data_IF_872756489515
#
_entry.id   IF_872756489515
#
_cell.length_a   1.000
_cell.length_b   1.000
_cell.length_c   1.000
_cell.angle_alpha   90.00
_cell.angle_beta   90.00
_cell.angle_gamma   90.00
#
_symmetry.space_group_name_H-M   'P 1'
#
loop_
_entity.id
_entity.type
_entity.pdbx_description
1 polymer ?
#
# COMPACT_ATOMS: atom_id res chain seq x y z
N UNK A 1 49.96 1.78 -15.38
CA UNK A 1 49.06 0.75 -15.29
C UNK A 1 48.05 1.30 -14.16
N UNK A 2 47.28 2.30 -14.59
CA UNK A 2 46.01 1.90 -13.70
C UNK A 2 44.61 1.20 -13.93
N UNK A 3 44.79 -0.10 -12.87
CA UNK A 3 43.61 -0.77 -12.75
C UNK A 3 42.35 -0.27 -12.34
N UNK A 4 41.70 0.22 -13.29
CA UNK A 4 40.04 0.82 -13.19
C UNK A 4 39.26 -0.48 -12.54
N UNK A 5 39.71 -0.58 -11.64
CA UNK A 5 38.45 -1.63 -10.94
C UNK A 5 37.04 -1.09 -10.85
N UNK A 6 36.45 -1.44 -12.15
CA UNK A 6 34.95 -1.44 -12.00
C UNK A 6 34.18 -2.41 -10.59
N UNK A 7 34.03 -1.13 -9.64
CA UNK A 7 33.06 -1.79 -8.70
C UNK A 7 31.39 -2.28 -9.02
N UNK A 8 31.28 -3.40 -9.36
CA UNK A 8 30.12 -3.54 -9.74
C UNK A 8 29.52 -4.00 -8.28
N UNK A 9 28.77 -2.74 -7.75
CA UNK A 9 27.29 -2.46 -7.29
C UNK A 9 26.80 -3.36 -7.27
N UNK A 10 26.16 -4.36 -6.35
CA UNK A 10 25.13 -5.20 -5.97
C UNK A 10 24.35 -4.18 -6.15
N UNK A 11 23.49 -3.86 -7.04
CA UNK A 11 22.09 -3.16 -6.67
C UNK A 11 21.30 -4.73 -6.24
N UNK A 12 20.95 -4.11 -5.27
CA UNK A 12 19.65 -5.23 -4.50
C UNK A 12 18.50 -4.93 -5.75
N UNK A 13 17.70 -5.16 -6.50
CA UNK A 13 16.57 -5.05 -6.77
C UNK A 13 15.05 -5.75 -5.83
N UNK A 14 15.17 -4.40 -4.62
CA UNK A 14 13.56 -4.34 -3.91
C UNK A 14 12.58 -4.12 -5.37
N UNK A 15 11.34 -5.32 -5.22
CA UNK A 15 10.33 -5.61 -6.15
C UNK A 15 9.51 -5.25 -4.99
N UNK A 16 8.94 -3.91 -5.06
CA UNK A 16 7.55 -3.60 -4.30
C UNK A 16 6.65 -2.69 -5.17
N UNK A 17 5.52 -2.74 -4.61
CA UNK A 17 4.19 -1.91 -4.94
C UNK A 17 4.19 -0.83 -4.53
N UNK A 18 3.78 0.02 -4.98
CA UNK A 18 3.87 1.55 -3.74
C UNK A 18 2.87 2.97 -4.96
N UNK A 19 2.25 3.68 -4.45
CA UNK A 19 1.59 4.46 -5.08
C UNK A 19 2.22 5.57 -5.98
N UNK A 20 3.90 5.47 -6.07
CA UNK A 20 4.59 6.66 -5.81
C UNK A 20 3.72 8.39 -5.02
N UNK A 21 4.55 9.57 -5.72
CA UNK A 21 4.32 10.68 -5.00
C UNK A 21 3.04 11.41 -5.66
N UNK A 22 2.23 11.99 -4.16
CA UNK A 22 0.95 12.36 -4.64
C UNK A 22 -0.77 11.62 -4.95
N UNK A 23 -0.51 10.05 -4.72
CA UNK A 23 -1.24 9.13 -4.73
C UNK A 23 -0.90 8.35 -3.53
N UNK A 24 -2.88 7.74 -2.90
CA UNK A 24 -2.66 6.98 -1.83
C UNK A 24 -3.05 5.79 -2.45
N UNK A 25 -2.87 4.37 -1.60
CA UNK A 25 -3.69 3.36 -1.85
C UNK A 25 -5.12 3.84 -1.24
N UNK A 26 -6.24 2.72 -2.15
CA UNK A 26 -7.63 2.53 -2.01
C UNK A 26 -7.90 1.56 -2.28
N UNK A 27 -7.59 1.11 -2.52
CA UNK A 27 -7.44 -0.57 -2.77
C UNK A 27 -6.18 -1.22 -3.29
N UNK A 28 -6.96 -2.85 -3.43
CA UNK A 28 -6.13 -3.96 -3.43
C UNK A 28 -6.95 -4.96 -4.47
N UNK A 29 -6.01 -5.35 -5.82
CA UNK A 29 -5.97 -6.05 -6.98
C UNK A 29 -5.01 -7.06 -6.62
N UNK A 30 -5.87 -8.53 -6.62
CA UNK A 30 -4.75 -10.02 -6.90
C UNK A 30 -4.78 -10.63 -7.74
N UNK A 31 -4.22 -10.59 -8.56
CA UNK A 31 -4.21 -11.38 -9.66
C UNK A 31 -4.26 -13.04 -10.08
N UNK A 32 -4.81 -13.39 -11.04
CA UNK A 32 -5.04 -15.04 -10.50
C UNK A 32 -3.68 -15.99 -10.50
N UNK A 33 -2.33 -15.32 -10.96
CA UNK A 33 -1.83 -16.05 -9.79
C UNK A 33 -1.13 -15.65 -8.66
N UNK A 34 -2.04 -14.98 -7.57
CA UNK A 34 -1.74 -14.74 -6.42
C UNK A 34 -0.74 -13.65 -6.14
N UNK A 35 -0.65 -12.82 -7.21
CA UNK A 35 0.31 -11.28 -6.93
C UNK A 35 -0.56 -10.21 -6.58
N UNK A 36 -0.36 -9.89 -5.74
CA UNK A 36 -1.06 -8.92 -5.13
C UNK A 36 -0.59 -7.57 -5.81
N UNK A 37 -2.18 -6.20 -6.30
CA UNK A 37 -1.27 -5.29 -6.32
C UNK A 37 -2.23 -3.91 -5.84
N UNK A 38 -1.76 -2.71 -5.58
CA UNK A 38 -2.29 -1.77 -4.91
C UNK A 38 -2.94 -0.96 -6.16
N UNK A 39 -4.20 -0.59 -6.02
CA UNK A 39 -5.02 0.72 -6.25
C UNK A 39 -4.97 1.86 -6.00
N UNK A 40 -4.47 2.63 -7.17
CA UNK A 40 -4.07 4.06 -6.25
C UNK A 40 -4.50 5.07 -6.53
N UNK A 41 -4.90 6.19 -6.19
CA UNK A 41 -5.79 7.33 -6.27
C UNK A 41 -5.07 8.39 -6.30
N UNK A 42 -5.40 9.69 -7.32
CA UNK A 42 -4.76 10.94 -6.11
C UNK A 42 -6.10 11.89 -6.12
N UNK A 43 -6.17 11.82 -5.18
CA UNK A 43 -7.43 12.73 -4.61
C UNK A 43 -7.15 13.80 -4.91
N UNK A 44 -8.27 14.66 -5.30
CA UNK A 44 -8.06 16.25 -5.29
C UNK A 44 -8.41 16.99 -4.26
N UNK A 45 -7.53 16.98 -3.09
CA UNK A 45 -7.97 17.51 -2.01
C UNK A 45 -7.70 19.00 -2.29
N UNK A 46 -8.09 20.25 -1.99
CA UNK A 46 -8.09 21.53 -2.21
C UNK A 46 -6.24 21.49 -1.10
N UNK A 47 -5.76 21.01 0.11
CA UNK A 47 -4.50 21.03 0.95
C UNK A 47 -3.88 19.79 0.52
N UNK A 48 -2.72 19.80 0.37
CA UNK A 48 -1.90 18.54 -0.12
C UNK A 48 -1.38 18.29 1.17
N UNK A 49 -1.48 17.05 1.66
CA UNK A 49 -0.96 16.57 2.85
C UNK A 49 0.38 15.14 2.66
N UNK A 50 1.55 15.40 3.13
CA UNK A 50 2.33 15.10 2.93
C UNK A 50 2.22 14.00 4.08
N UNK A 51 2.46 12.50 3.94
CA UNK A 51 2.23 11.52 4.72
C UNK A 51 4.41 11.09 5.04
N UNK A 52 4.31 10.78 6.72
CA UNK A 52 5.78 10.36 7.11
C UNK A 52 5.74 8.93 7.22
N UNK A 53 6.52 8.41 6.37
CA UNK A 53 6.69 7.06 5.82
C UNK A 53 7.71 6.15 6.00
N UNK A 54 7.91 5.26 6.76
CA UNK A 54 9.26 4.53 6.92
C UNK A 54 10.15 4.65 5.50
N UNK A 55 11.39 4.21 5.60
CA UNK A 55 12.39 4.23 4.97
C UNK A 55 11.93 2.80 3.39
N UNK A 56 11.48 1.77 4.04
CA UNK A 56 11.55 0.45 3.68
C UNK A 56 9.98 -0.39 4.30
N UNK A 57 9.74 -1.15 3.63
CA UNK A 57 8.62 -2.18 3.35
C UNK A 57 8.60 -3.26 4.66
N UNK A 58 9.01 -2.86 5.80
CA UNK A 58 9.67 -3.97 7.14
C UNK A 58 8.57 -4.60 7.77
N UNK A 59 7.43 -3.67 7.69
CA UNK A 59 6.19 -4.36 8.59
C UNK A 59 5.51 -5.94 8.48
N UNK A 60 4.73 -6.37 9.53
CA UNK A 60 3.62 -7.44 8.85
C UNK A 60 2.13 -6.91 8.57
N UNK A 61 2.30 -5.54 9.86
CA UNK A 61 1.13 -4.91 10.05
C UNK A 61 1.29 -3.76 10.22
N UNK A 62 0.39 -2.64 9.78
CA UNK A 62 0.67 -1.30 10.28
C UNK A 62 -0.98 -0.85 11.82
N UNK A 63 -0.11 -1.25 13.09
CA UNK A 63 -1.19 -1.33 13.99
C UNK A 63 -1.69 -0.16 14.55
N UNK A 64 -0.86 1.11 14.07
CA UNK A 64 -1.46 2.36 14.82
C UNK A 64 -2.20 2.48 13.88
N UNK A 65 -3.69 3.27 15.04
CA UNK A 65 -4.88 3.85 14.55
C UNK A 65 -4.78 5.03 13.66
N UNK A 66 -3.46 5.98 13.30
CA UNK A 66 -3.08 6.87 12.97
C UNK A 66 -1.94 6.12 11.65
N UNK A 67 -1.62 5.14 11.39
CA UNK A 67 -1.21 4.65 10.51
C UNK A 67 -2.26 4.37 9.08
N UNK A 68 -1.55 4.29 7.73
CA UNK A 68 -2.13 3.90 6.69
C UNK A 68 -1.46 3.18 5.63
N UNK A 69 -1.27 2.13 4.66
CA UNK A 69 -0.52 1.33 4.03
C UNK A 69 0.28 2.22 3.17
N UNK A 70 1.07 2.52 2.82
CA UNK A 70 1.62 2.94 1.75
C UNK A 70 1.82 2.11 0.31
N UNK A 71 2.52 1.41 0.53
CA UNK A 71 3.30 0.18 -0.12
C UNK A 71 3.08 -1.07 0.59
N UNK A 72 4.31 -1.79 -0.39
CA UNK A 72 4.48 -3.41 0.28
C UNK A 72 5.46 -4.04 -0.56
N UNK A 73 6.51 -4.65 -0.34
CA UNK A 73 7.68 -5.50 -0.55
C UNK A 73 7.22 -6.71 -1.43
N UNK A 74 7.76 -6.68 -2.68
CA UNK A 74 7.18 -8.38 -3.35
C UNK A 74 8.29 -9.18 -3.61
N UNK A 75 9.38 -8.83 -3.19
CA UNK A 75 10.82 -8.94 -3.44
C UNK A 75 11.09 -10.52 -2.74
N UNK A 76 10.82 -10.61 -0.92
CA UNK A 76 11.46 -11.97 -0.41
C UNK A 76 10.81 -13.19 -0.71
N UNK A 77 11.62 -14.02 -1.38
CA UNK A 77 10.84 -15.49 -1.23
C UNK A 77 9.82 -15.66 -2.36
N UNK A 78 8.52 -16.36 -2.10
CA UNK A 78 7.25 -17.03 -2.99
C UNK A 78 6.35 -15.96 -3.02
N UNK A 79 6.97 -15.01 -2.84
CA UNK A 79 6.31 -13.14 -2.21
C UNK A 79 5.24 -13.39 -0.93
N UNK A 80 6.34 -14.49 0.07
CA UNK A 80 5.92 -14.16 1.10
C UNK A 80 7.61 -13.97 2.11
N UNK A 81 7.56 -13.33 3.43
CA UNK A 81 6.17 -12.85 3.63
C UNK A 81 5.89 -11.54 3.12
N UNK A 82 4.59 -11.03 2.72
CA UNK A 82 4.18 -9.39 3.09
C UNK A 82 4.31 -8.21 4.20
N UNK A 83 5.41 -7.90 3.70
CA UNK A 83 5.77 -6.87 4.27
C UNK A 83 5.42 -5.40 3.74
N UNK A 84 4.41 -4.46 4.64
CA UNK A 84 3.95 -3.22 4.23
C UNK A 84 5.35 -2.23 4.59
N UNK A 85 4.87 -0.79 4.33
CA UNK A 85 5.62 0.03 4.61
C UNK A 85 4.19 0.92 4.93
N UNK A 86 4.18 1.53 6.34
CA UNK A 86 2.97 2.01 6.96
C UNK A 86 3.66 3.40 7.11
N UNK A 87 2.85 4.57 6.78
CA UNK A 87 2.94 5.92 6.67
C UNK A 87 2.23 6.27 7.41
N UNK A 88 2.82 7.42 8.72
CA UNK A 88 1.64 8.15 9.42
C UNK A 88 0.96 8.56 8.95
N UNK A 89 -0.34 9.03 9.22
CA UNK A 89 -1.42 10.21 9.07
C UNK A 89 -2.22 10.38 10.37
N UNK A 90 -2.01 11.65 10.72
CA UNK A 90 -2.71 11.92 11.99
C UNK A 90 -3.90 11.91 11.95
N UNK A 91 -4.65 12.90 10.54
CA UNK A 91 -6.16 13.18 10.96
C UNK A 91 -6.67 12.07 10.14
N UNK A 92 -6.10 10.69 10.45
CA UNK A 92 -7.01 9.01 10.53
C UNK A 92 -7.49 9.06 11.38
N UNK A 93 -7.48 10.07 12.62
CA UNK A 93 -8.03 9.47 13.96
C UNK A 93 -9.42 9.98 14.25
N UNK A 94 -9.41 10.86 13.03
CA UNK A 94 -11.13 11.41 12.79
C UNK A 94 -12.07 10.87 12.15
N UNK A 95 -10.95 9.58 11.38
CA UNK A 95 -11.96 8.71 10.55
C UNK A 95 -12.77 7.88 11.30
N UNK A 96 -13.70 6.98 9.97
CA UNK A 96 -14.35 5.87 10.33
C UNK A 96 -13.80 4.44 9.86
N UNK A 97 -14.07 3.59 10.31
CA UNK A 97 -13.49 2.19 9.24
C UNK A 97 -15.16 1.76 8.96
N UNK A 98 -14.61 1.61 7.48
CA UNK A 98 -16.02 1.22 6.93
C UNK A 98 -16.66 -0.08 6.47
N UNK A 99 -14.84 -1.09 6.49
CA UNK A 99 -14.54 -2.08 6.30
C UNK A 99 -13.69 -2.94 6.91
N UNK A 100 -13.84 -4.18 7.38
CA UNK A 100 -12.96 -5.19 8.48
C UNK A 100 -12.87 -5.75 8.18
N UNK A 101 -11.66 -6.95 7.92
CA UNK A 101 -11.44 -8.15 7.35
C UNK A 101 -12.06 -8.49 6.33
N UNK A 102 -11.38 -7.92 5.42
CA UNK A 102 -12.04 -7.87 4.00
C UNK A 102 -10.91 -9.08 3.13
N UNK A 103 -11.26 -10.31 2.67
CA UNK A 103 -10.30 -11.48 2.07
C UNK A 103 -10.45 -10.98 0.62
N UNK A 104 -9.43 -10.79 -0.16
CA UNK A 104 -9.34 -10.91 -1.29
C UNK A 104 -8.74 -11.92 -1.98
N UNK A 105 -9.16 -12.56 -3.11
CA UNK A 105 -8.79 -14.37 -3.31
C UNK A 105 -7.85 -13.77 -4.97
N UNK A 106 -7.18 -14.41 -4.90
CA UNK A 106 -6.76 -14.43 -6.25
C UNK A 106 -7.31 -15.09 -7.48
N UNK A 107 -7.88 -13.60 -8.44
CA UNK A 107 -8.59 -13.36 -9.44
C UNK A 107 -10.00 -12.09 -9.03
N UNK A 108 -9.79 -11.96 -7.56
CA UNK A 108 -10.55 -10.30 -7.15
C UNK A 108 -10.17 -9.33 -7.04
N UNK A 109 -10.36 -8.40 -6.87
CA UNK A 109 -9.96 -7.06 -6.05
C UNK A 109 -11.10 -6.51 -5.29
N UNK A 110 -10.49 -5.20 -4.71
CA UNK A 110 -11.44 -4.64 -3.54
C UNK A 110 -11.10 -3.08 -3.74
N UNK A 111 -12.22 -2.40 -4.14
CA UNK A 111 -11.89 -1.11 -4.44
C UNK A 111 -12.93 0.06 -3.13
N UNK A 112 -11.73 1.05 -2.15
CA UNK A 112 -12.71 1.97 -1.88
C UNK A 112 -12.84 2.70 -2.79
N UNK A 113 -13.81 3.95 -1.98
CA UNK A 113 -14.45 4.99 -3.03
C UNK A 113 -14.16 6.20 -2.45
N UNK A 114 -14.11 7.47 -3.54
CA UNK A 114 -14.34 8.82 -3.13
C UNK A 114 -15.67 9.57 -3.40
N UNK A 115 -15.67 10.37 -2.66
CA UNK A 115 -17.28 10.64 -1.98
C UNK A 115 -16.85 12.54 -2.44
N UNK A 116 -17.55 12.50 -3.54
CA UNK A 116 -18.00 13.96 -4.03
C UNK A 116 -18.80 14.91 -3.82
N UNK A 117 -18.80 15.75 -3.11
CA UNK A 117 -20.22 17.15 -2.81
C UNK A 117 -20.89 17.56 -4.33
N UNK A 118 -22.15 17.27 -4.52
CA UNK A 118 -22.53 17.43 -5.58
C UNK A 118 -22.92 18.97 -5.93
N UNK A 119 -22.74 19.88 -4.85
CA UNK A 119 -22.94 20.96 -6.06
C UNK A 119 -21.27 22.04 -6.06
N UNK A 120 -20.05 21.44 -5.44
CA UNK A 120 -19.34 22.42 -5.25
C UNK A 120 -18.02 21.23 -6.19
N UNK A 121 -18.12 19.90 -6.68
CA UNK A 121 -17.32 18.87 -6.73
C UNK A 121 -16.04 18.89 -6.14
N UNK A 122 -16.33 19.35 -4.89
CA UNK A 122 -15.24 19.26 -3.78
C UNK A 122 -15.85 17.80 -3.22
N UNK A 123 -13.96 17.09 -3.45
CA UNK A 123 -13.91 15.79 -2.32
C UNK A 123 -14.79 15.97 -0.68
N UNK A 124 -15.01 15.16 -0.48
CA UNK A 124 -15.64 15.34 0.71
C UNK A 124 -15.30 14.38 1.51
N UNK A 125 -14.44 12.88 0.94
CA UNK A 125 -14.21 11.80 1.83
C UNK A 125 -13.70 11.05 0.73
N UNK A 126 -12.27 9.98 1.43
CA UNK A 126 -11.95 8.75 0.13
C UNK A 126 -11.11 7.88 1.46
N UNK A 127 -11.59 6.69 0.55
CA UNK A 127 -11.06 5.71 1.40
C UNK A 127 -9.80 5.45 1.63
N UNK A 128 -9.18 4.50 2.12
CA UNK A 128 -7.66 4.57 2.56
C UNK A 128 -7.68 2.91 3.48
N UNK A 129 -6.09 2.36 3.21
CA UNK A 129 -6.03 0.81 3.41
C UNK A 129 -5.21 1.22 5.13
N UNK A 130 -5.86 0.78 6.15
CA UNK A 130 -5.31 0.82 7.09
C UNK A 130 -4.28 -0.01 7.60
N UNK A 131 -4.64 -1.57 7.02
CA UNK A 131 -3.71 -2.37 7.69
C UNK A 131 -3.95 -3.61 6.20
N UNK A 132 -2.83 -4.93 5.81
CA UNK A 132 -3.45 -6.02 5.38
C UNK A 132 -2.56 -6.86 5.83
N UNK A 133 -2.55 -8.17 5.52
CA UNK A 133 -1.65 -9.50 5.54
C UNK A 133 -1.68 -10.55 4.57
N UNK A 134 -1.01 -10.93 4.16
CA UNK A 134 -1.03 -12.13 3.61
C UNK A 134 -1.75 -13.64 4.73
N UNK A 135 -2.84 -14.52 4.18
CA UNK A 135 -3.66 -15.00 4.70
C UNK A 135 -3.36 -16.20 4.08
N UNK A 136 -2.45 -17.29 4.23
CA UNK A 136 -1.64 -19.00 3.98
C UNK A 136 -2.95 -19.67 3.90
N UNK A 137 -3.27 -20.54 3.11
CA UNK A 137 -4.56 -21.36 2.95
C UNK A 137 -3.27 -22.90 3.47
N UNK A 138 -4.11 -23.26 5.00
CA UNK A 138 -3.62 -24.41 5.61
C UNK A 138 -3.47 -25.77 4.19
N UNK A 139 -4.45 -25.54 3.42
CA UNK A 139 -4.45 -26.62 2.69
C UNK A 139 -3.40 -27.04 1.33
N UNK A 140 -2.79 -25.84 1.01
CA UNK A 140 -2.07 -25.43 -0.16
C UNK A 140 -0.66 -25.72 0.30
N UNK A 141 0.19 -26.58 1.14
CA UNK A 141 1.54 -27.30 1.92
C UNK A 141 1.15 -28.39 1.49
#
# INVERSE_FOLDING_TARGET
MIAVCIFICCVVVVFGDYCGENKVPFGLEVHRNGQPSLLCARPNCNERKFLDCEDHAIRSSCPENNTIVGGFDKGYGNHQPLYLLCCVFDDLIYSVPLYNSIVVHPGEYFEGEEQVEEQSEAIKSFDVITSMKLIDDPNTT
#
